data_IF_160066743051
#
_entry.id   IF_160066743051
#
_cell.length_a   1.000
_cell.length_b   1.000
_cell.length_c   1.000
_cell.angle_alpha   90.00
_cell.angle_beta   90.00
_cell.angle_gamma   90.00
#
_symmetry.space_group_name_H-M   'P 1'
#
loop_
_entity.id
_entity.type
_entity.pdbx_description
1 polymer ?
#
# COMPACT_ATOMS: atom_id res chain seq x y z
N UNK A 1 11.95 35.62 4.06
CA UNK A 1 10.87 36.82 5.12
C UNK A 1 9.89 36.48 4.16
N UNK A 2 9.17 35.29 5.05
CA UNK A 2 7.46 35.69 4.15
C UNK A 2 6.36 36.53 4.71
N UNK A 3 6.05 37.16 3.83
CA UNK A 3 4.66 37.99 4.21
C UNK A 3 4.07 37.89 5.43
N UNK A 4 4.45 38.56 6.72
CA UNK A 4 3.52 39.52 7.60
C UNK A 4 2.62 40.43 7.57
N UNK A 5 2.22 40.31 5.76
CA UNK A 5 0.87 41.72 5.63
C UNK A 5 -0.38 40.89 4.97
N UNK A 6 -0.36 39.57 5.53
CA UNK A 6 -1.54 38.86 4.54
C UNK A 6 -2.63 39.15 6.00
N UNK A 7 -3.68 39.62 5.72
CA UNK A 7 -4.60 40.16 6.60
C UNK A 7 -5.13 38.64 6.82
N UNK A 8 -5.61 38.19 8.12
CA UNK A 8 -5.63 36.61 9.13
C UNK A 8 -7.45 36.81 9.18
N UNK A 9 -8.04 35.74 8.59
CA UNK A 9 -9.46 35.29 8.34
C UNK A 9 -9.84 35.32 10.14
N UNK A 10 -10.74 36.15 10.63
CA UNK A 10 -11.01 35.98 11.99
C UNK A 10 -11.81 34.44 12.27
N UNK A 11 -11.24 34.03 13.89
CA UNK A 11 -11.30 32.72 14.45
C UNK A 11 -12.84 32.47 14.08
N UNK A 12 -13.72 33.27 14.35
CA UNK A 12 -15.16 33.18 14.44
C UNK A 12 -15.94 32.32 12.59
N UNK A 13 -14.97 33.22 11.93
CA UNK A 13 -15.12 33.06 10.18
C UNK A 13 -14.63 31.67 10.01
N UNK A 14 -13.30 31.43 10.49
CA UNK A 14 -12.82 29.63 10.13
C UNK A 14 -13.04 28.56 11.03
N UNK A 15 -14.60 28.83 12.12
CA UNK A 15 -15.10 28.15 12.97
C UNK A 15 -16.31 27.52 12.00
N UNK A 16 -16.57 28.27 11.13
CA UNK A 16 -17.47 27.86 10.34
C UNK A 16 -17.60 26.82 9.38
N UNK A 17 -18.52 25.45 9.12
CA UNK A 17 -18.11 24.39 8.66
C UNK A 17 -17.53 24.54 7.29
N UNK A 18 -17.95 25.41 5.96
CA UNK A 18 -17.84 25.81 4.93
C UNK A 18 -15.98 25.90 5.29
N UNK A 19 -15.71 26.71 5.76
CA UNK A 19 -14.19 26.98 6.25
C UNK A 19 -13.45 25.27 6.95
N UNK A 20 -13.97 24.65 7.43
CA UNK A 20 -13.42 23.86 8.20
C UNK A 20 -12.71 22.43 6.99
N UNK A 21 -13.25 22.64 5.52
CA UNK A 21 -12.85 21.56 4.38
C UNK A 21 -11.51 22.29 4.13
N UNK A 22 -11.31 23.49 4.39
CA UNK A 22 -9.87 24.08 3.00
C UNK A 22 -8.98 24.55 4.43
N UNK A 23 -9.39 24.54 5.83
CA UNK A 23 -8.71 24.35 6.83
C UNK A 23 -7.21 23.89 7.01
N UNK A 24 -6.18 24.55 7.05
CA UNK A 24 -5.16 23.63 7.08
C UNK A 24 -4.80 23.02 8.59
N UNK A 25 -4.32 21.57 9.05
CA UNK A 25 -4.39 20.68 10.16
C UNK A 25 -4.22 21.58 11.24
N UNK A 26 -3.49 22.25 11.18
CA UNK A 26 -2.18 23.04 12.13
C UNK A 26 -3.20 24.09 13.18
N UNK A 27 -4.30 24.58 12.01
CA UNK A 27 -5.20 25.87 12.35
C UNK A 27 -7.04 25.05 12.86
N UNK A 28 -6.72 23.91 12.68
CA UNK A 28 -8.30 23.27 13.01
C UNK A 28 -7.71 23.02 14.00
N UNK A 29 -6.48 22.08 14.74
CA UNK A 29 -6.03 22.07 15.83
C UNK A 29 -5.97 22.74 16.89
N UNK A 30 -5.74 24.03 16.27
CA UNK A 30 -5.70 25.41 17.14
C UNK A 30 -6.61 25.79 17.79
N UNK A 31 -7.95 25.73 16.80
CA UNK A 31 -9.54 25.74 17.57
C UNK A 31 -9.87 25.15 18.32
N UNK A 32 -9.83 23.87 17.90
CA UNK A 32 -10.14 22.26 18.54
C UNK A 32 -9.32 22.48 20.13
N UNK A 33 -7.99 22.94 20.52
CA UNK A 33 -7.44 23.69 21.63
C UNK A 33 -8.28 24.37 22.23
N UNK A 34 -8.40 25.35 21.74
CA UNK A 34 -9.40 26.66 22.22
C UNK A 34 -10.26 26.48 22.67
N UNK A 35 -11.01 25.23 21.96
CA UNK A 35 -12.52 24.71 22.71
C UNK A 35 -12.17 23.71 23.39
N UNK A 36 -11.42 23.28 23.85
CA UNK A 36 -10.95 22.08 24.74
C UNK A 36 -10.66 22.76 26.11
N UNK A 37 -9.80 24.08 26.04
CA UNK A 37 -9.14 24.70 27.18
C UNK A 37 -11.20 25.66 27.62
N UNK A 38 -11.52 25.98 27.08
CA UNK A 38 -12.88 26.60 27.17
C UNK A 38 -13.41 25.90 28.57
N UNK A 39 -13.90 24.50 27.55
CA UNK A 39 -14.34 23.29 28.36
C UNK A 39 -13.99 22.81 29.34
N UNK A 40 -12.99 22.95 29.53
CA UNK A 40 -11.45 22.53 30.63
C UNK A 40 -11.98 23.49 32.16
N UNK A 41 -11.75 25.13 31.47
CA UNK A 41 -11.84 25.85 32.45
C UNK A 41 -13.62 25.73 33.13
N UNK A 42 -14.46 25.12 32.40
CA UNK A 42 -15.84 24.49 33.15
C UNK A 42 -15.57 23.47 33.88
N UNK A 43 -14.41 22.94 33.73
CA UNK A 43 -15.12 21.46 34.31
C UNK A 43 -13.88 21.20 35.50
N UNK A 44 -14.86 21.76 36.56
CA UNK A 44 -14.01 21.37 38.32
C UNK A 44 -13.55 20.10 38.54
N UNK A 45 -12.74 19.78 39.10
CA UNK A 45 -12.56 18.28 39.67
C UNK A 45 -12.46 18.23 41.30
N UNK A 46 -13.54 17.74 41.94
CA UNK A 46 -13.10 17.21 43.21
C UNK A 46 -12.44 16.24 43.80
N UNK A 47 -11.04 16.57 44.01
CA UNK A 47 -10.02 15.56 43.97
C UNK A 47 -10.22 14.90 46.06
N UNK A 48 -11.02 13.93 45.67
CA UNK A 48 -11.39 12.72 47.59
C UNK A 48 -10.46 11.54 47.13
N UNK A 49 -9.25 11.31 47.97
CA UNK A 49 -8.18 10.75 47.58
C UNK A 49 -8.64 8.83 48.44
N UNK A 50 -9.64 9.20 49.03
CA UNK A 50 -10.23 7.99 49.33
C UNK A 50 -11.14 7.44 48.69
N UNK A 51 -11.79 8.02 47.56
CA UNK A 51 -12.51 7.06 46.81
C UNK A 51 -11.00 6.76 45.48
N UNK A 52 -10.14 7.24 45.12
CA UNK A 52 -9.12 7.11 43.71
C UNK A 52 -8.69 5.80 44.20
N UNK A 53 -8.71 5.51 45.97
CA UNK A 53 -7.62 4.38 46.43
C UNK A 53 -8.75 3.29 46.36
N UNK A 54 -10.19 3.40 46.10
CA UNK A 54 -11.65 2.40 46.40
C UNK A 54 -11.52 2.16 44.75
N UNK A 55 -10.78 1.99 43.63
CA UNK A 55 -11.69 1.54 42.47
C UNK A 55 -12.76 -0.11 42.88
N UNK A 56 -13.39 0.37 42.07
CA UNK A 56 -14.47 -0.87 41.85
C UNK A 56 -13.94 -2.05 41.71
N UNK A 57 -13.78 -3.29 42.76
CA UNK A 57 -13.11 -4.56 43.42
C UNK A 57 -13.75 -5.66 41.88
N UNK A 58 -15.10 -5.13 41.83
CA UNK A 58 -16.04 -6.25 40.99
C UNK A 58 -16.77 -4.89 40.45
N UNK A 59 -17.12 -5.51 38.71
CA UNK A 59 -17.28 -4.25 38.11
C UNK A 59 -18.69 -5.70 37.15
N UNK A 60 -19.55 -4.93 37.53
CA UNK A 60 -21.23 -5.91 36.82
C UNK A 60 -21.28 -5.14 36.11
N UNK A 61 -21.58 -6.58 34.68
CA UNK A 61 -21.32 -5.89 33.27
C UNK A 61 -22.81 -6.57 32.66
N UNK A 62 -23.30 -5.86 31.89
CA UNK A 62 -24.21 -6.59 31.53
C UNK A 62 -24.81 -7.22 30.16
N UNK A 63 -23.01 -6.96 29.73
CA UNK A 63 -23.04 -7.52 28.12
C UNK A 63 -22.03 -8.70 28.43
N UNK A 64 -22.30 -9.46 27.50
CA UNK A 64 -22.07 -10.98 27.52
C UNK A 64 -20.47 -10.90 26.21
N UNK A 65 -20.26 -9.60 25.43
CA UNK A 65 -19.00 -9.51 24.63
C UNK A 65 -17.94 -9.95 25.62
N UNK A 66 -17.97 -9.43 26.22
CA UNK A 66 -16.29 -9.56 27.09
C UNK A 66 -16.27 -10.98 27.38
N UNK A 67 -17.42 -11.90 27.63
CA UNK A 67 -17.17 -13.45 28.38
C UNK A 67 -17.27 -14.09 27.22
N UNK A 68 -17.96 -13.56 25.86
CA UNK A 68 -17.90 -14.77 25.00
C UNK A 68 -17.53 -14.10 23.68
N UNK A 69 -16.60 -15.09 22.87
CA UNK A 69 -15.80 -14.42 21.60
C UNK A 69 -16.61 -14.83 20.40
N UNK A 70 -17.72 -13.79 20.63
CA UNK A 70 -18.69 -13.77 19.45
C UNK A 70 -18.20 -13.35 18.59
N UNK A 71 -18.80 -14.47 17.24
CA UNK A 71 -18.89 -13.70 15.53
C UNK A 71 -19.40 -12.60 15.35
N UNK A 72 -18.88 -12.03 14.11
CA UNK A 72 -19.68 -10.79 13.17
C UNK A 72 -21.31 -11.50 13.17
N UNK A 73 -22.16 -10.85 13.16
CA UNK A 73 -23.20 -11.93 12.93
C UNK A 73 -23.66 -12.16 11.36
N UNK A 74 -23.50 -10.57 10.52
CA UNK A 74 -23.83 -10.47 9.24
C UNK A 74 -23.44 -11.29 8.61
N UNK A 75 -23.86 -12.34 8.08
CA UNK A 75 -22.83 -13.83 7.11
C UNK A 75 -24.02 -13.89 6.09
N UNK A 76 -22.58 -13.73 4.88
CA UNK A 76 -23.65 -14.34 3.68
C UNK A 76 -22.33 -15.70 2.94
N UNK A 77 -23.01 -16.57 2.32
CA UNK A 77 -22.30 -17.75 1.65
C UNK A 77 -22.90 -17.50 0.01
N UNK A 78 -21.50 -18.31 -0.25
CA UNK A 78 -21.35 -19.05 -1.93
C UNK A 78 -21.88 -17.11 -2.86
N UNK A 79 -21.31 -16.41 -2.42
CA UNK A 79 -21.00 -14.94 -3.30
C UNK A 79 -22.46 -14.42 -3.33
N UNK A 80 -23.72 -14.79 -2.31
CA UNK A 80 -24.77 -13.94 -2.61
C UNK A 80 -24.98 -12.88 -2.25
N UNK A 81 -23.84 -11.96 -1.45
CA UNK A 81 -23.39 -10.61 -1.30
C UNK A 81 -21.68 -10.61 -1.52
N UNK A 82 -20.85 -10.54 -2.43
CA UNK A 82 -19.05 -10.49 -2.10
C UNK A 82 -19.04 -9.04 -0.95
N UNK A 83 -19.44 -7.88 -0.71
CA UNK A 83 -19.15 -6.89 0.33
C UNK A 83 -19.46 -7.51 1.62
N UNK A 84 -20.58 -8.51 1.65
CA UNK A 84 -20.80 -8.41 3.31
C UNK A 84 -20.06 -9.85 3.77
N UNK A 85 -19.61 -10.73 2.44
CA UNK A 85 -18.52 -12.10 2.96
C UNK A 85 -17.42 -11.17 3.24
N UNK A 86 -16.35 -10.25 2.34
CA UNK A 86 -15.49 -9.06 3.02
C UNK A 86 -16.06 -8.65 4.29
N UNK A 87 -16.45 -8.12 4.28
CA UNK A 87 -16.39 -7.98 5.90
C UNK A 87 -16.72 -8.72 6.84
N UNK A 88 -17.36 -10.03 6.66
CA UNK A 88 -17.40 -11.42 7.77
C UNK A 88 -15.82 -11.54 7.90
N UNK A 89 -15.29 -11.77 6.76
CA UNK A 89 -13.72 -12.15 6.79
C UNK A 89 -12.81 -10.40 7.91
N UNK A 90 -13.00 -9.40 7.27
CA UNK A 90 -12.57 -8.86 8.31
C UNK A 90 -12.98 -8.64 9.59
N UNK A 91 -13.80 -8.85 10.05
CA UNK A 91 -14.06 -8.15 11.12
C UNK A 91 -14.33 -9.69 12.26
N UNK A 92 -14.27 -10.77 11.70
CA UNK A 92 -13.43 -12.08 12.30
C UNK A 92 -12.22 -12.62 12.38
N UNK A 93 -11.69 -12.17 11.28
CA UNK A 93 -10.17 -12.53 11.81
C UNK A 93 -9.33 -11.10 12.66
N UNK A 94 -10.18 -10.14 12.92
CA UNK A 94 -9.39 -9.29 13.82
C UNK A 94 -9.86 -9.76 15.06
N UNK A 95 -10.52 -10.73 15.31
CA UNK A 95 -10.90 -11.65 16.63
C UNK A 95 -9.95 -12.54 16.87
N UNK A 96 -9.56 -13.31 15.30
CA UNK A 96 -8.41 -14.79 15.52
C UNK A 96 -7.50 -14.17 15.23
N UNK A 97 -6.22 -14.07 16.50
CA UNK A 97 -5.33 -13.49 16.15
C UNK A 97 -4.36 -14.37 15.15
N UNK A 98 -3.93 -13.48 14.14
CA UNK A 98 -2.86 -13.72 13.78
C UNK A 98 -2.14 -15.18 13.38
N UNK A 99 -2.64 -16.29 13.05
CA UNK A 99 -2.61 -17.31 11.96
C UNK A 99 -2.56 -18.13 11.21
N UNK A 100 -4.01 -17.28 10.52
CA UNK A 100 -4.87 -17.90 8.94
C UNK A 100 -4.76 -16.83 7.91
N UNK A 101 -3.51 -15.33 8.68
CA UNK A 101 -3.22 -14.70 7.24
C UNK A 101 -1.82 -15.00 6.71
N UNK A 102 -1.02 -16.12 6.91
CA UNK A 102 -0.03 -16.24 6.65
C UNK A 102 -0.19 -17.34 5.09
N UNK A 103 -1.24 -18.03 5.25
CA UNK A 103 -1.61 -18.95 4.13
C UNK A 103 -2.32 -18.34 3.02
N UNK A 104 -3.81 -17.71 3.33
CA UNK A 104 -4.32 -16.60 2.60
C UNK A 104 -3.87 -15.46 2.02
N UNK A 105 -3.15 -14.88 2.51
CA UNK A 105 -2.62 -13.73 2.41
C UNK A 105 -0.81 -13.88 2.31
N UNK A 106 -0.67 -14.59 0.66
CA UNK A 106 0.84 -14.07 0.57
C UNK A 106 0.86 -12.60 -0.77
N UNK A 107 0.25 -11.62 -0.28
CA UNK A 107 0.21 -10.50 -1.26
C UNK A 107 1.66 -10.39 -2.16
N UNK A 108 2.77 -11.24 -1.70
CA UNK A 108 4.13 -11.39 -2.55
C UNK A 108 4.23 -11.53 -4.30
N UNK A 109 3.15 -12.19 -4.23
CA UNK A 109 2.79 -13.05 -5.35
C UNK A 109 2.33 -12.23 -6.58
N UNK A 110 2.54 -10.99 -6.85
CA UNK A 110 2.11 -10.18 -7.94
C UNK A 110 1.73 -10.93 -9.30
N UNK A 111 0.44 -10.92 -9.82
CA UNK A 111 0.09 -11.83 -10.59
C UNK A 111 1.49 -11.67 -12.17
N UNK A 112 2.39 -12.29 -11.93
CA UNK A 112 3.41 -12.29 -13.29
C UNK A 112 2.71 -12.84 -14.28
N UNK A 113 2.54 -12.54 -15.39
CA UNK A 113 2.54 -13.45 -16.14
C UNK A 113 3.02 -14.54 -16.65
N UNK A 114 4.53 -14.46 -16.65
CA UNK A 114 5.75 -14.97 -16.37
C UNK A 114 6.54 -15.60 -14.93
N UNK A 115 6.08 -16.93 -14.79
CA UNK A 115 6.99 -17.59 -13.36
C UNK A 115 8.59 -17.17 -13.29
N UNK A 116 8.94 -17.03 -12.13
CA UNK A 116 10.44 -16.98 -11.98
C UNK A 116 11.62 -18.38 -12.29
N UNK A 117 10.57 -19.07 -12.76
CA UNK A 117 11.56 -20.52 -13.31
C UNK A 117 11.52 -20.35 -14.70
N UNK A 118 10.60 -19.81 -15.28
CA UNK A 118 10.29 -19.82 -16.72
C UNK A 118 11.38 -18.23 -17.02
N UNK A 119 11.35 -17.45 -16.46
CA UNK A 119 12.40 -16.16 -16.85
C UNK A 119 13.66 -16.75 -16.80
N UNK A 120 13.97 -17.36 -15.65
CA UNK A 120 15.47 -18.06 -15.70
C UNK A 120 16.24 -19.28 -17.09
N UNK A 121 15.01 -19.86 -17.58
CA UNK A 121 15.48 -20.74 -18.38
C UNK A 121 15.45 -20.16 -19.62
N UNK A 122 15.10 -18.92 -20.11
CA UNK A 122 15.24 -17.73 -21.00
C UNK A 122 16.39 -17.46 -20.83
N UNK A 123 16.81 -16.59 -19.66
CA UNK A 123 18.10 -15.91 -19.29
C UNK A 123 19.28 -16.88 -19.92
N UNK A 124 19.28 -18.23 -19.64
CA UNK A 124 20.16 -19.41 -19.89
C UNK A 124 20.24 -19.39 -21.81
N UNK A 125 18.90 -19.48 -22.16
CA UNK A 125 19.23 -19.73 -23.56
C UNK A 125 20.00 -18.68 -24.15
N UNK A 126 19.91 -17.22 -23.66
CA UNK A 126 19.82 -16.25 -24.51
C UNK A 126 21.50 -15.79 -24.00
N UNK A 127 21.87 -15.81 -22.66
CA UNK A 127 23.30 -16.14 -22.31
C UNK A 127 24.57 -16.93 -23.00
N UNK A 128 23.83 -18.21 -23.20
CA UNK A 128 24.43 -18.89 -24.17
C UNK A 128 24.93 -18.21 -25.52
N UNK A 129 23.64 -17.51 -26.33
CA UNK A 129 23.53 -17.03 -27.70
C UNK A 129 24.79 -16.28 -28.02
N UNK A 130 24.61 -14.79 -26.70
CA UNK A 130 25.66 -13.91 -26.46
C UNK A 130 26.96 -14.16 -26.14
N UNK A 131 26.98 -15.51 -25.75
CA UNK A 131 28.25 -15.62 -25.18
C UNK A 131 29.07 -15.97 -26.88
N UNK A 132 28.60 -17.02 -27.36
CA UNK A 132 29.05 -17.51 -28.28
C UNK A 132 29.13 -16.32 -29.87
N UNK A 133 28.59 -14.93 -29.61
CA UNK A 133 28.77 -13.79 -30.24
C UNK A 133 29.99 -13.33 -30.19
N UNK A 134 30.25 -13.37 -29.03
CA UNK A 134 31.53 -12.52 -28.23
C UNK A 134 33.07 -13.48 -28.22
N UNK A 135 32.21 -14.96 -27.85
CA UNK A 135 33.58 -15.78 -28.61
C UNK A 135 34.30 -15.72 -29.58
N UNK A 136 33.57 -15.28 -30.97
CA UNK A 136 34.21 -15.30 -31.97
C UNK A 136 35.12 -14.31 -32.00
N UNK A 137 35.54 -13.14 -31.62
CA UNK A 137 35.79 -11.82 -31.53
C UNK A 137 37.35 -11.70 -31.49
N UNK A 138 37.44 -13.10 -30.67
CA UNK A 138 39.13 -13.55 -30.47
C UNK A 138 40.14 -13.73 -30.97
N UNK A 139 39.82 -14.55 -32.22
CA UNK A 139 40.90 -15.39 -32.80
C UNK A 139 40.53 -14.88 -34.57
N UNK A 140 40.82 -13.56 -34.27
CA UNK A 140 41.15 -12.52 -35.56
C UNK A 140 42.74 -12.37 -36.00
N UNK A 141 43.61 -13.44 -36.34
CA UNK A 141 44.82 -13.00 -36.81
C UNK A 141 45.31 -11.77 -37.52
N UNK A 142 45.86 -10.91 -37.17
CA UNK A 142 46.38 -9.92 -37.96
C UNK A 142 47.20 -10.40 -39.24
N UNK A 143 46.76 -10.40 -40.00
CA UNK A 143 47.66 -10.42 -41.59
C UNK A 143 47.44 -9.38 -42.08
N UNK A 144 48.32 -8.32 -42.50
CA UNK A 144 48.79 -7.38 -43.69
C UNK A 144 48.26 -7.88 -44.98
N UNK A 145 48.28 -6.51 -45.80
CA UNK A 145 48.01 -6.48 -47.20
C UNK A 145 47.27 -7.26 -48.14
N UNK A 146 46.53 -6.90 -49.44
CA UNK A 146 46.90 -6.80 -50.48
C UNK A 146 45.96 -7.63 -51.71
N UNK A 147 45.43 -6.68 -52.13
CA UNK A 147 44.95 -7.08 -53.64
C UNK A 147 44.14 -8.46 -54.07
N UNK A 148 42.86 -8.12 -54.40
CA UNK A 148 41.63 -8.69 -55.89
C UNK A 148 40.60 -9.41 -55.33
N UNK A 149 39.77 -8.68 -55.92
CA UNK A 149 38.64 -9.45 -56.51
C UNK A 149 37.40 -10.18 -55.88
N UNK A 150 36.49 -9.38 -55.83
CA UNK A 150 35.24 -9.39 -55.91
C UNK A 150 34.33 -10.90 -55.94
N UNK A 151 33.34 -10.80 -55.00
CA UNK A 151 32.26 -11.14 -54.97
C UNK A 151 31.18 -10.77 -53.97
N UNK A 152 30.16 -9.96 -54.77
CA UNK A 152 28.93 -9.75 -53.88
C UNK A 152 28.14 -10.82 -53.36
N UNK A 153 27.29 -11.34 -52.65
CA UNK A 153 26.34 -11.81 -51.75
C UNK A 153 25.70 -10.67 -50.94
N UNK A 154 24.37 -9.49 -51.62
CA UNK A 154 23.82 -8.35 -50.41
C UNK A 154 22.36 -9.42 -50.50
N UNK A 155 22.54 -10.28 -49.16
CA UNK A 155 21.11 -11.08 -48.31
C UNK A 155 20.71 -9.97 -48.34
N UNK A 156 18.72 -10.11 -49.27
CA UNK A 156 17.84 -8.61 -48.71
C UNK A 156 17.67 -8.37 -46.99
N UNK A 157 17.61 -7.75 -46.92
CA UNK A 157 17.06 -6.84 -45.47
C UNK A 157 15.65 -7.26 -45.46
N UNK A 158 15.01 -8.69 -44.00
CA UNK A 158 14.07 -8.65 -44.00
C UNK A 158 13.20 -7.32 -43.24
N UNK A 159 12.16 -7.11 -43.93
CA UNK A 159 10.89 -5.97 -43.47
C UNK A 159 9.77 -6.82 -43.23
N UNK A 160 9.59 -5.96 -41.85
CA UNK A 160 8.51 -6.52 -41.28
C UNK A 160 6.99 -6.68 -41.60
N UNK A 161 6.60 -8.06 -41.83
CA UNK A 161 5.31 -8.54 -42.45
C UNK A 161 4.43 -8.60 -40.94
N UNK A 162 3.50 -7.33 -41.25
CA UNK A 162 1.89 -7.20 -40.18
C UNK A 162 1.28 -8.89 -40.41
N UNK A 163 0.81 -9.22 -39.33
CA UNK A 163 -0.17 -10.23 -39.02
C UNK A 163 -1.46 -10.10 -39.89
N UNK A 164 -2.53 -11.03 -40.25
CA UNK A 164 -3.57 -10.76 -41.15
C UNK A 164 -4.50 -10.89 -39.75
N UNK A 165 -5.48 -9.99 -39.87
CA UNK A 165 -7.11 -10.11 -38.80
C UNK A 165 -7.05 -11.79 -38.84
#
# INVERSE_FOLDING_TARGET
MANDGASKLSKNLLRMKFMQRSLGADVKKQLEEDEKRIISDEHWYLDLPELKAKENYIIEESSFVPCEDLVYGRMSFKGFNPEVEKLMTLMNTHNRDEEEEEEMEDPGRMETDVTDEEMARRYESLVESMKKKFAKKRNRPALDQDVNSNVEDVQPKKAFLKPQD
#
